data_IF_907412867053
#
_entry.id   IF_907412867053
#
_cell.length_a   1.000
_cell.length_b   1.000
_cell.length_c   1.000
_cell.angle_alpha   90.00
_cell.angle_beta   90.00
_cell.angle_gamma   90.00
#
_symmetry.space_group_name_H-M   'P 1'
#
loop_
_entity.id
_entity.type
_entity.pdbx_description
1 polymer ?
#
# COMPACT_ATOMS: atom_id res chain seq x y z
N UNK A 1 -39.90 6.28 6.49
CA UNK A 1 -41.05 5.45 7.28
C UNK A 1 -40.62 4.18 6.88
N UNK A 2 -40.65 3.54 5.96
CA UNK A 2 -40.61 2.01 5.87
C UNK A 2 -39.52 1.57 6.13
N UNK A 3 -38.10 2.07 5.84
CA UNK A 3 -37.32 1.22 6.38
C UNK A 3 -36.66 1.05 8.11
N UNK A 4 -37.58 2.73 8.51
CA UNK A 4 -37.48 2.62 9.65
C UNK A 4 -38.28 2.03 11.05
N UNK A 5 -39.65 1.93 10.10
CA UNK A 5 -40.27 0.51 10.98
C UNK A 5 -40.06 -0.83 10.57
N UNK A 6 -39.12 -0.72 9.41
CA UNK A 6 -38.65 -2.43 9.53
C UNK A 6 -37.47 -2.68 10.29
N UNK A 7 -36.71 -1.38 10.08
CA UNK A 7 -35.56 -1.48 11.45
C UNK A 7 -36.25 -1.81 12.77
N UNK A 8 -37.04 -1.00 13.29
CA UNK A 8 -38.27 -1.45 14.48
C UNK A 8 -38.49 -2.25 14.98
N UNK A 9 -38.84 -3.13 13.82
CA UNK A 9 -39.66 -4.25 14.19
C UNK A 9 -38.73 -5.37 14.00
N UNK A 10 -37.32 -5.54 13.55
CA UNK A 10 -36.51 -6.10 13.49
C UNK A 10 -35.78 -5.91 14.99
N UNK A 11 -35.46 -4.68 15.60
CA UNK A 11 -35.35 -4.53 17.12
C UNK A 11 -35.85 -4.85 17.73
N UNK A 12 -37.02 -5.69 18.12
CA UNK A 12 -38.03 -6.11 18.78
C UNK A 12 -37.90 -7.27 18.68
N UNK A 13 -38.17 -7.94 17.64
CA UNK A 13 -37.49 -9.57 17.78
C UNK A 13 -35.91 -10.27 17.94
N UNK A 14 -34.85 -8.99 17.80
CA UNK A 14 -33.63 -9.53 18.53
C UNK A 14 -33.09 -9.10 19.61
N UNK A 15 -34.30 -8.97 20.75
CA UNK A 15 -33.75 -8.65 21.63
C UNK A 15 -32.98 -7.31 21.77
N UNK A 16 -33.52 -6.39 20.86
CA UNK A 16 -32.94 -5.18 21.18
C UNK A 16 -31.66 -4.42 19.98
N UNK A 17 -31.37 -5.56 19.34
CA UNK A 17 -30.21 -5.11 18.41
C UNK A 17 -30.53 -5.01 17.00
N UNK A 18 -30.60 -3.66 16.38
CA UNK A 18 -30.19 -3.40 15.00
C UNK A 18 -29.98 -3.99 14.14
N UNK A 19 -31.13 -4.08 12.91
CA UNK A 19 -30.69 -5.16 11.55
C UNK A 19 -29.01 -5.02 11.50
N UNK A 20 -28.39 -3.37 11.57
CA UNK A 20 -27.16 -3.30 11.26
C UNK A 20 -25.88 -4.02 12.26
N UNK A 21 -26.58 -4.57 13.34
CA UNK A 21 -25.77 -4.47 14.45
C UNK A 21 -25.34 -6.52 14.58
N UNK A 22 -27.01 -6.62 13.83
CA UNK A 22 -26.89 -8.56 13.38
C UNK A 22 -25.82 -8.46 12.08
N UNK A 23 -25.96 -8.03 11.19
CA UNK A 23 -25.59 -7.76 10.03
C UNK A 23 -23.80 -7.64 10.15
N UNK A 24 -23.53 -6.80 10.79
CA UNK A 24 -22.44 -6.43 11.59
C UNK A 24 -21.49 -8.06 12.31
N UNK A 25 -22.16 -7.91 13.18
CA UNK A 25 -21.57 -9.24 13.86
C UNK A 25 -21.60 -10.64 13.38
N UNK A 26 -22.78 -10.86 12.39
CA UNK A 26 -22.80 -12.51 11.88
C UNK A 26 -21.90 -11.98 10.04
N UNK A 27 -21.66 -11.21 9.86
CA UNK A 27 -21.05 -10.76 8.64
C UNK A 27 -20.06 -9.94 8.56
N UNK A 28 -19.93 -8.55 8.87
CA UNK A 28 -19.34 -7.72 9.23
C UNK A 28 -18.13 -7.99 9.50
N UNK A 29 -17.92 -8.66 10.97
CA UNK A 29 -17.11 -8.98 11.86
C UNK A 29 -16.11 -9.83 10.99
N UNK A 30 -16.57 -11.22 10.70
CA UNK A 30 -15.93 -12.26 10.11
C UNK A 30 -14.90 -12.10 8.99
N UNK A 31 -15.60 -11.04 8.16
CA UNK A 31 -15.00 -10.84 6.84
C UNK A 31 -13.87 -9.62 7.13
N UNK A 32 -14.53 -8.59 8.34
CA UNK A 32 -13.22 -8.12 8.82
C UNK A 32 -11.62 -8.32 8.99
N UNK A 33 -11.97 -9.55 9.98
CA UNK A 33 -10.66 -10.54 10.73
C UNK A 33 -10.40 -11.18 9.00
N UNK A 34 -11.27 -11.84 8.40
CA UNK A 34 -10.11 -12.70 7.64
C UNK A 34 -9.04 -11.05 6.21
N UNK A 35 -10.14 -9.56 6.71
CA UNK A 35 -9.71 -8.74 5.53
C UNK A 35 -8.18 -8.45 5.88
N UNK A 36 -8.17 -8.12 7.59
CA UNK A 36 -6.97 -7.74 8.72
C UNK A 36 -6.16 -9.02 8.60
N UNK A 37 -5.36 -9.71 7.49
CA UNK A 37 -4.36 -10.58 7.93
C UNK A 37 -3.47 -10.54 6.91
N UNK A 38 -2.10 -11.05 7.48
CA UNK A 38 -0.91 -10.98 6.61
C UNK A 38 -1.47 -11.29 5.20
N UNK A 39 -1.94 -12.91 4.93
CA UNK A 39 -2.41 -13.08 3.63
C UNK A 39 -3.24 -12.29 2.45
N UNK A 40 -4.09 -11.72 3.14
CA UNK A 40 -5.19 -10.52 2.59
C UNK A 40 -4.02 -9.36 2.42
N UNK A 41 -3.28 -8.80 3.33
CA UNK A 41 -2.33 -7.65 2.90
C UNK A 41 -1.50 -7.97 1.63
N UNK A 42 -0.74 -8.97 1.52
CA UNK A 42 -0.07 -9.57 0.66
C UNK A 42 -0.54 -9.86 -0.46
N UNK A 43 -1.78 -10.47 -1.02
CA UNK A 43 -2.26 -10.66 -2.17
C UNK A 43 -2.78 -9.57 -2.31
N UNK A 44 -3.84 -8.20 -1.65
CA UNK A 44 -4.16 -6.75 -2.27
C UNK A 44 -2.60 -6.25 -3.16
N UNK A 45 -1.30 -6.36 -2.34
CA UNK A 45 -0.15 -5.73 -2.71
C UNK A 45 0.09 -6.55 -4.02
N UNK A 46 -0.25 -8.10 -4.41
CA UNK A 46 -0.04 -8.82 -5.47
C UNK A 46 -0.88 -8.41 -6.24
N UNK A 47 -1.97 -8.64 -6.29
CA UNK A 47 -3.21 -8.19 -7.47
C UNK A 47 -3.18 -6.81 -7.96
N UNK A 48 -2.77 -5.78 -7.00
CA UNK A 48 -2.69 -4.33 -7.33
C UNK A 48 -1.53 -4.20 -8.61
N UNK A 49 -0.10 -4.52 -8.21
CA UNK A 49 0.83 -4.50 -9.13
C UNK A 49 0.56 -5.85 -10.02
N UNK A 50 0.09 -6.59 -9.79
CA UNK A 50 0.19 -7.04 -11.20
C UNK A 50 -0.44 -7.29 -12.39
N UNK A 51 -1.62 -6.34 -12.12
CA UNK A 51 -2.76 -5.60 -12.84
C UNK A 51 -1.65 -4.36 -13.61
N UNK A 52 -0.74 -3.44 -13.17
CA UNK A 52 -0.16 -2.38 -13.45
C UNK A 52 0.43 -3.16 -14.40
N UNK A 53 1.29 -4.80 -14.35
CA UNK A 53 2.06 -4.99 -15.14
C UNK A 53 1.36 -5.05 -16.34
N UNK A 54 0.08 -5.26 -16.76
CA UNK A 54 -0.48 -5.51 -18.00
C UNK A 54 -1.11 -4.30 -18.54
N UNK A 55 -1.11 -2.72 -18.29
CA UNK A 55 -1.38 -1.80 -18.10
C UNK A 55 -2.25 -1.45 -17.22
N UNK A 56 -2.85 -1.93 -16.64
CA UNK A 56 -3.92 -1.91 -15.74
C UNK A 56 -3.78 -1.01 -14.56
N UNK A 57 -4.68 0.05 -14.18
CA UNK A 57 -4.08 1.10 -13.22
C UNK A 57 -4.78 -0.06 -11.84
N UNK A 58 -3.63 -0.72 -11.36
CA UNK A 58 -4.46 -1.70 -10.75
C UNK A 58 -4.92 -0.92 -8.94
N UNK A 59 -4.03 0.49 -8.52
CA UNK A 59 -4.75 0.44 -7.84
C UNK A 59 -6.25 1.08 -7.96
N UNK A 60 -6.96 1.76 -8.91
CA UNK A 60 -7.74 2.03 -9.22
C UNK A 60 -8.98 1.11 -9.35
N UNK A 61 -8.42 0.16 -9.47
CA UNK A 61 -9.68 -1.17 -9.39
C UNK A 61 -9.97 -1.70 -8.42
N UNK A 62 -8.58 -1.78 -7.65
CA UNK A 62 -8.52 -2.24 -6.19
C UNK A 62 -9.75 -1.81 -4.68
N UNK A 63 -9.00 -0.15 -4.78
CA UNK A 63 -9.89 0.77 -4.30
C UNK A 63 -11.14 0.49 -3.64
N UNK A 64 -12.20 0.56 -4.83
CA UNK A 64 -13.50 0.50 -4.11
C UNK A 64 -13.50 -0.83 -3.13
N UNK A 65 -12.80 -1.43 -3.37
CA UNK A 65 -12.93 -2.71 -2.56
C UNK A 65 -12.59 -3.19 -0.92
N UNK A 66 -11.21 -2.77 -1.52
CA UNK A 66 -10.20 -2.40 -0.09
C UNK A 66 -10.57 -1.20 0.79
N UNK A 67 -10.97 -0.19 0.40
CA UNK A 67 -10.90 1.30 0.73
C UNK A 67 -12.31 1.39 1.91
N UNK A 68 -13.29 0.58 1.49
CA UNK A 68 -14.15 0.60 2.31
C UNK A 68 -14.23 0.23 3.88
N UNK A 69 -13.16 -0.99 3.82
CA UNK A 69 -13.42 -2.12 4.68
C UNK A 69 -11.81 -1.20 5.22
N UNK A 70 -10.76 -0.98 5.01
CA UNK A 70 -9.57 -0.24 5.84
C UNK A 70 -10.38 1.03 6.38
N UNK A 71 -10.98 1.55 5.56
CA UNK A 71 -11.90 3.51 6.32
C UNK A 71 -12.28 2.95 7.52
N UNK A 72 -13.29 1.85 7.41
CA UNK A 72 -13.56 1.04 8.54
C UNK A 72 -12.59 0.89 9.70
N UNK A 73 -12.15 0.24 9.46
CA UNK A 73 -10.99 -0.72 10.47
C UNK A 73 -10.16 0.71 11.00
N UNK A 74 -9.63 1.79 10.03
CA UNK A 74 -9.05 3.04 10.65
C UNK A 74 -9.91 3.71 11.62
N UNK A 75 -11.27 3.81 11.22
CA UNK A 75 -12.12 4.63 12.40
C UNK A 75 -12.19 4.02 13.93
N UNK A 76 -12.12 2.61 13.15
CA UNK A 76 -11.97 1.65 14.81
C UNK A 76 -10.87 1.97 15.50
N UNK A 77 -9.97 1.86 14.86
CA UNK A 77 -8.61 1.74 15.59
C UNK A 77 -8.05 3.70 16.18
N UNK A 78 -8.54 4.68 15.52
CA UNK A 78 -9.04 6.28 15.66
C UNK A 78 -9.76 6.62 17.22
N UNK A 79 -10.56 5.44 17.59
CA UNK A 79 -11.92 5.59 18.13
C UNK A 79 -11.27 4.81 19.80
N UNK A 80 -10.18 3.77 19.47
CA UNK A 80 -9.46 3.02 20.17
C UNK A 80 -8.01 4.01 20.69
N UNK A 81 -7.27 4.64 19.88
CA UNK A 81 -6.26 5.49 20.28
C UNK A 81 -6.94 6.91 21.40
N UNK A 82 -8.49 7.44 20.65
CA UNK A 82 -9.16 8.73 21.64
C UNK A 82 -9.06 7.70 23.11
N UNK A 83 -9.59 6.83 22.84
CA UNK A 83 -10.08 6.25 24.25
C UNK A 83 -8.70 5.54 25.50
N UNK A 84 -7.11 6.06 24.29
CA UNK A 84 -6.06 5.24 25.17
C UNK A 84 -6.31 3.69 25.65
N UNK A 85 -6.68 3.01 24.32
CA UNK A 85 -6.62 1.89 24.68
C UNK A 85 -4.63 1.65 23.90
N UNK A 86 -4.50 0.22 25.10
CA UNK A 86 -3.13 -0.19 24.11
C UNK A 86 -2.51 -1.38 23.35
N UNK A 87 -3.96 -1.76 23.22
CA UNK A 87 -4.64 -3.16 22.50
C UNK A 87 -5.47 -3.37 21.81
N UNK A 88 -5.76 -4.43 20.89
CA UNK A 88 -6.74 -4.30 20.30
C UNK A 88 -7.03 -3.90 18.77
N UNK A 89 -6.13 -2.78 17.83
CA UNK A 89 -5.66 -2.66 17.35
C UNK A 89 -5.61 -3.55 15.57
N UNK A 90 -6.59 -3.26 14.83
CA UNK A 90 -6.29 -3.38 13.67
C UNK A 90 -5.11 -3.16 12.88
N UNK A 91 -4.43 -4.27 12.32
CA UNK A 91 -2.78 -4.25 11.51
C UNK A 91 -3.33 -2.99 10.04
N UNK A 92 -3.56 -4.18 9.18
CA UNK A 92 -4.44 -3.58 8.32
C UNK A 92 -5.58 -2.73 8.23
N UNK A 93 -5.36 -1.30 8.53
CA UNK A 93 -6.29 -0.41 8.95
C UNK A 93 -5.72 0.97 8.00
N UNK A 94 -7.52 1.71 7.42
CA UNK A 94 -7.28 3.18 6.83
C UNK A 94 -5.86 3.36 5.88
N UNK A 95 -5.13 4.42 6.63
CA UNK A 95 -3.95 4.33 5.31
C UNK A 95 -2.80 3.44 5.07
N UNK A 96 -3.03 2.07 5.82
CA UNK A 96 -1.87 1.14 5.75
C UNK A 96 -1.16 1.27 4.56
N UNK A 97 -1.74 1.49 3.57
CA UNK A 97 -1.09 0.90 1.90
C UNK A 97 -0.51 2.62 1.53
N UNK A 98 -1.06 3.35 1.43
CA UNK A 98 -0.28 4.84 1.26
C UNK A 98 0.67 5.27 2.24
N UNK A 99 0.65 4.70 3.29
CA UNK A 99 1.95 5.21 4.39
C UNK A 99 2.87 3.86 4.31
N UNK A 100 2.82 2.86 3.65
CA UNK A 100 4.03 2.15 4.20
C UNK A 100 4.13 0.91 2.12
N UNK A 101 3.48 1.19 1.48
CA UNK A 101 3.50 0.57 0.60
C UNK A 101 3.81 1.46 -1.22
N UNK A 102 2.39 2.46 -0.98
CA UNK A 102 2.16 2.98 -2.01
C UNK A 102 3.85 4.25 -2.08
N UNK A 103 5.16 3.64 -1.89
CA UNK A 103 6.48 5.11 -1.56
C UNK A 103 6.85 5.71 -2.94
N UNK A 104 6.38 6.74 -3.67
CA UNK A 104 6.36 6.41 -4.76
C UNK A 104 5.27 6.25 -5.69
N UNK A 105 4.25 6.07 -5.26
CA UNK A 105 3.07 5.58 -5.89
C UNK A 105 3.30 3.89 -6.67
N UNK A 106 2.24 3.65 -7.23
CA UNK A 106 2.47 1.94 -7.23
C UNK A 106 3.74 1.26 -7.92
N UNK A 107 4.07 0.27 -7.27
CA UNK A 107 6.18 -0.40 -7.42
C UNK A 107 6.21 -0.32 -6.47
N UNK A 108 5.83 1.14 -5.68
CA UNK A 108 7.28 1.76 -4.56
C UNK A 108 8.40 2.28 -5.48
N UNK A 109 7.80 3.05 -6.56
CA UNK A 109 8.31 3.63 -7.99
C UNK A 109 9.90 4.52 -7.18
N UNK A 110 9.88 5.37 -6.34
CA UNK A 110 10.68 6.70 -5.70
C UNK A 110 11.68 5.35 -5.69
N UNK A 111 11.71 4.30 -4.76
CA UNK A 111 12.53 3.01 -4.56
C UNK A 111 13.72 2.69 -6.02
N UNK A 112 13.26 2.72 -7.41
CA UNK A 112 13.42 2.24 -8.35
C UNK A 112 14.13 3.36 -8.98
N UNK A 113 13.80 4.61 -8.64
CA UNK A 113 14.24 6.09 -9.16
C UNK A 113 15.77 5.91 -8.59
N UNK A 114 15.94 5.75 -7.15
CA UNK A 114 16.89 5.58 -6.19
C UNK A 114 17.82 4.47 -6.55
N UNK A 115 17.34 3.60 -7.14
CA UNK A 115 18.34 2.43 -7.49
C UNK A 115 18.61 2.62 -9.01
N UNK A 116 17.90 3.91 -9.55
CA UNK A 116 18.00 3.73 -11.05
C UNK A 116 19.49 4.91 -10.80
N UNK A 117 19.59 5.85 -10.19
CA UNK A 117 20.35 6.95 -9.55
C UNK A 117 22.14 5.79 -9.39
N UNK A 118 21.54 5.04 -8.73
CA UNK A 118 23.02 4.45 -7.86
C UNK A 118 23.64 3.44 -9.20
N UNK A 119 22.71 2.91 -9.79
CA UNK A 119 23.46 1.70 -10.53
C UNK A 119 22.99 2.00 -11.95
N UNK A 120 21.75 2.92 -12.90
CA UNK A 120 21.10 3.39 -13.70
C UNK A 120 22.52 4.54 -14.86
N UNK A 121 23.08 3.85 -15.57
CA UNK A 121 24.12 4.54 -15.87
C UNK A 121 23.40 5.86 -16.82
N UNK A 122 22.56 5.05 -17.90
CA UNK A 122 21.86 5.10 -18.81
C UNK A 122 20.07 6.48 -19.14
N UNK A 123 19.83 6.23 -17.30
CA UNK A 123 18.14 6.79 -17.65
C UNK A 123 18.48 8.30 -17.13
N UNK A 124 19.42 9.00 -16.93
CA UNK A 124 19.07 10.41 -16.44
C UNK A 124 17.87 10.88 -17.12
N UNK A 125 17.71 10.58 -18.10
CA UNK A 125 16.12 11.36 -18.38
C UNK A 125 14.76 11.01 -17.34
N UNK A 126 14.77 10.06 -17.61
CA UNK A 126 14.15 9.28 -16.50
C UNK A 126 14.07 9.91 -15.21
N UNK A 127 14.72 9.60 -14.66
CA UNK A 127 14.72 10.07 -13.05
C UNK A 127 14.45 11.70 -12.69
N UNK A 128 15.27 12.53 -13.86
CA UNK A 128 14.48 13.75 -14.36
C UNK A 128 12.96 14.10 -14.09
N UNK A 129 12.47 13.67 -15.10
CA UNK A 129 11.04 13.20 -15.29
C UNK A 129 10.39 12.38 -14.53
N UNK A 130 10.41 11.55 -13.72
CA UNK A 130 9.98 10.69 -12.87
C UNK A 130 10.28 11.33 -11.27
N UNK A 131 11.34 11.45 -10.91
CA UNK A 131 11.45 11.57 -9.40
C UNK A 131 10.82 12.87 -8.70
N UNK A 132 10.70 14.35 -9.53
CA UNK A 132 9.99 15.65 -8.92
C UNK A 132 8.53 14.36 -8.42
N UNK A 133 7.49 14.35 -9.06
CA UNK A 133 6.02 13.27 -8.96
C UNK A 133 6.03 12.48 -7.86
N UNK A 134 7.55 11.20 -8.06
CA UNK A 134 7.31 10.45 -7.09
C UNK A 134 7.68 10.59 -5.78
N UNK A 135 8.33 11.86 -5.24
CA UNK A 135 8.23 12.54 -4.12
C UNK A 135 6.88 12.77 -3.44
N UNK A 136 5.72 12.90 -4.43
CA UNK A 136 4.54 13.35 -4.13
C UNK A 136 4.10 12.04 -4.51
N UNK A 137 4.47 10.44 -4.48
CA UNK A 137 3.54 9.49 -4.68
C UNK A 137 2.88 9.34 -6.16
N UNK A 138 3.81 10.18 -7.26
CA UNK A 138 3.15 10.09 -8.39
C UNK A 138 4.18 9.09 -9.04
N UNK A 139 3.73 8.36 -9.42
CA UNK A 139 5.05 7.36 -10.05
C UNK A 139 4.49 6.88 -11.98
N UNK A 140 3.44 7.18 -12.05
CA UNK A 140 2.68 7.33 -13.57
C UNK A 140 4.12 7.64 -14.69
N UNK A 141 4.55 8.98 -14.47
CA UNK A 141 5.39 9.05 -15.38
C UNK A 141 6.67 7.81 -15.77
N UNK A 142 7.26 7.45 -14.27
CA UNK A 142 8.01 6.92 -14.70
C UNK A 142 7.51 4.93 -15.10
N UNK A 143 6.49 5.04 -14.44
CA UNK A 143 5.66 3.44 -14.91
C UNK A 143 5.68 3.45 -16.31
N UNK A 144 5.35 4.50 -17.05
CA UNK A 144 4.78 4.44 -18.49
C UNK A 144 6.09 5.06 -19.32
N UNK A 145 6.94 5.76 -18.66
CA UNK A 145 8.26 5.97 -19.30
C UNK A 145 9.11 4.77 -19.39
N UNK A 146 9.48 4.41 -18.40
CA UNK A 146 10.36 2.84 -18.21
C UNK A 146 8.84 1.49 -19.60
N UNK A 147 9.48 1.45 -19.87
CA UNK A 147 8.07 0.14 -20.37
C UNK A 147 8.51 -1.20 -18.96
N UNK A 148 8.09 -0.61 -18.13
CA UNK A 148 8.03 -1.55 -16.87
C UNK A 148 6.63 -2.28 -16.96
N UNK A 149 5.67 -1.72 -17.68
CA UNK A 149 4.23 -2.00 -18.38
C UNK A 149 5.12 -3.28 -19.54
N UNK A 150 4.89 -4.53 -19.27
CA UNK A 150 5.20 -5.77 -20.18
C UNK A 150 6.89 -5.88 -20.57
N UNK A 151 7.73 -5.55 -19.24
CA UNK A 151 8.66 -5.79 -19.45
C UNK A 151 9.08 -6.50 -18.25
N UNK A 152 9.40 -8.27 -18.72
CA UNK A 152 9.71 -9.19 -17.37
C UNK A 152 10.61 -8.72 -16.50
N UNK A 153 11.72 -8.49 -16.74
CA UNK A 153 12.34 -7.65 -15.82
C UNK A 153 12.39 -6.72 -14.88
N UNK A 154 11.30 -5.79 -15.06
CA UNK A 154 11.36 -4.85 -13.83
C UNK A 154 9.84 -5.26 -13.58
N UNK A 155 9.31 -6.15 -14.04
CA UNK A 155 7.72 -6.72 -14.07
C UNK A 155 7.88 -7.18 -12.25
N UNK A 156 9.01 -8.03 -12.27
CA UNK A 156 9.19 -8.71 -11.04
C UNK A 156 10.00 -7.80 -9.84
N UNK A 157 10.65 -7.16 -9.81
CA UNK A 157 10.81 -6.15 -8.69
C UNK A 157 9.96 -4.88 -8.65
N UNK A 158 9.19 -4.85 -9.21
CA UNK A 158 7.82 -4.07 -9.24
C UNK A 158 6.67 -4.71 -8.65
N UNK A 159 6.63 -5.81 -8.87
CA UNK A 159 5.69 -7.00 -7.92
C UNK A 159 5.75 -7.21 -6.65
N UNK A 160 7.53 -7.67 -6.17
CA UNK A 160 7.88 -8.16 -5.13
C UNK A 160 8.24 -7.61 -4.11
N UNK A 161 8.80 -6.04 -4.32
CA UNK A 161 8.80 -4.64 -3.44
C UNK A 161 7.79 -4.51 -2.74
N UNK A 162 6.29 -4.06 -3.19
CA UNK A 162 5.16 -3.96 -2.46
C UNK A 162 4.72 -5.04 -1.74
N UNK A 163 4.90 -6.34 -2.55
CA UNK A 163 4.28 -7.77 -1.54
C UNK A 163 5.40 -7.84 -0.19
N UNK A 164 6.46 -7.86 -0.33
CA UNK A 164 7.82 -7.90 0.60
C UNK A 164 7.83 -6.75 1.69
N UNK A 165 7.19 -5.49 1.22
CA UNK A 165 7.12 -4.40 2.14
C UNK A 165 6.13 -4.14 2.68
N UNK A 166 4.61 -4.76 2.23
CA UNK A 166 3.71 -5.40 2.71
C UNK A 166 3.30 -6.29 3.97
N UNK A 167 4.26 -7.42 3.81
CA UNK A 167 4.48 -8.50 4.73
C UNK A 167 5.50 -7.62 5.62
N UNK A 168 6.38 -7.10 5.72
CA UNK A 168 7.39 -6.61 6.78
C UNK A 168 6.18 -5.25 7.44
N UNK A 169 5.93 -4.42 6.98
CA UNK A 169 4.66 -3.45 7.79
C UNK A 169 4.02 -3.88 8.79
N UNK A 170 3.12 -5.51 7.87
CA UNK A 170 2.07 -6.49 8.61
C UNK A 170 2.94 -6.36 10.06
N UNK A 171 3.72 -7.57 9.42
CA UNK A 171 4.29 -7.87 10.88
C UNK A 171 5.11 -7.11 11.51
N UNK A 172 5.59 -5.98 11.72
CA UNK A 172 5.93 -4.86 12.07
C UNK A 172 5.31 -3.92 12.90
N UNK A 173 4.10 -4.00 12.98
CA UNK A 173 3.08 -3.39 13.73
C UNK A 173 2.40 -4.62 14.31
N UNK A 174 2.30 -5.66 13.90
CA UNK A 174 1.57 -6.89 14.77
C UNK A 174 2.32 -6.99 15.92
N UNK A 175 3.61 -7.05 15.64
CA UNK A 175 4.49 -7.22 16.82
C UNK A 175 5.02 -6.26 17.51
N UNK A 176 4.41 -5.31 17.66
CA UNK A 176 4.24 -3.28 18.19
C UNK A 176 5.33 -3.21 18.37
N UNK A 177 6.61 -3.33 17.18
CA UNK A 177 7.70 -2.67 16.70
C UNK A 177 7.39 -1.28 16.71
N UNK A 178 5.99 -1.40 15.60
CA UNK A 178 6.04 0.01 15.17
C UNK A 178 4.33 0.20 15.54
N UNK A 179 3.91 1.66 15.57
CA UNK A 179 2.65 2.28 16.34
C UNK A 179 1.60 1.72 15.55
N UNK A 180 0.60 1.30 15.80
CA UNK A 180 -0.68 1.24 15.01
C UNK A 180 -1.51 2.32 14.12
N UNK A 181 -1.70 1.90 12.77
CA UNK A 181 -2.50 2.77 11.64
C UNK A 181 -3.54 3.59 12.76
N UNK A 182 -3.63 4.85 13.12
CA UNK A 182 -4.96 5.52 13.61
C UNK A 182 -5.54 6.41 12.73
N UNK A 183 -5.02 6.71 11.60
CA UNK A 183 -6.09 7.67 10.58
C UNK A 183 -6.49 6.78 9.33
N UNK A 184 -7.49 7.09 9.18
CA UNK A 184 -8.59 6.44 7.91
C UNK A 184 -7.66 6.87 6.77
N UNK A 185 -7.36 7.97 6.78
CA UNK A 185 -6.94 8.13 5.80
C UNK A 185 -5.98 9.27 5.72
N UNK A 186 -4.88 9.33 4.67
CA UNK A 186 -3.89 10.41 4.67
C UNK A 186 -4.24 10.78 3.07
N UNK A 187 -3.73 12.24 2.87
CA UNK A 187 -3.44 12.56 1.83
C UNK A 187 -2.53 11.50 0.63
N UNK A 188 -2.68 10.40 0.05
CA UNK A 188 -1.92 9.87 -1.16
C UNK A 188 -0.59 10.74 -1.35
N UNK A 189 -0.89 11.77 -1.62
CA UNK A 189 0.63 12.76 -2.13
C UNK A 189 1.13 13.18 -0.87
N UNK A 190 1.16 12.70 0.01
CA UNK A 190 1.98 13.16 0.97
C UNK A 190 3.38 12.30 1.28
N UNK A 191 4.60 12.73 1.49
CA UNK A 191 5.67 12.44 1.13
C UNK A 191 6.09 11.00 1.92
N UNK A 192 6.51 9.97 1.28
CA UNK A 192 6.50 8.58 1.93
C UNK A 192 6.95 8.61 3.36
N UNK A 193 7.57 9.44 3.91
CA UNK A 193 8.36 9.15 5.75
C UNK A 193 7.20 10.09 6.38
N UNK A 194 6.89 11.22 6.02
CA UNK A 194 5.45 11.85 6.57
C UNK A 194 4.46 11.33 6.49
N UNK A 195 4.04 10.46 5.61
CA UNK A 195 3.24 9.90 5.53
C UNK A 195 3.09 8.85 6.28
N UNK A 196 3.93 7.93 6.59
CA UNK A 196 4.26 6.83 7.66
C UNK A 196 3.70 7.23 9.25
N UNK A 197 4.64 8.44 9.34
CA UNK A 197 4.35 8.95 10.86
C UNK A 197 2.83 9.92 10.84
N UNK A 198 2.48 10.35 10.09
CA UNK A 198 1.16 11.11 10.16
C UNK A 198 -0.10 9.73 10.24
N UNK A 199 0.35 9.06 9.50
CA UNK A 199 -1.05 7.62 9.45
C UNK A 199 -0.70 7.03 11.07
N UNK A 200 0.40 7.01 11.65
CA UNK A 200 0.36 6.15 13.03
C UNK A 200 0.46 7.25 14.10
N UNK A 201 0.38 8.75 13.43
CA UNK A 201 1.02 9.85 14.79
C UNK A 201 1.71 9.77 15.35
N UNK A 202 2.87 8.86 15.29
CA UNK A 202 3.90 8.04 16.00
C UNK A 202 5.40 7.97 15.12
N UNK A 203 6.28 8.84 15.42
CA UNK A 203 7.56 8.35 14.73
C UNK A 203 7.68 7.20 13.94
N UNK A 204 7.47 6.15 14.76
CA UNK A 204 7.87 4.75 14.23
C UNK A 204 7.35 4.31 12.69
N UNK A 205 6.34 5.06 12.37
CA UNK A 205 5.19 4.91 11.53
C UNK A 205 6.47 5.47 10.19
N UNK A 206 6.99 6.27 10.59
CA UNK A 206 8.11 7.27 9.26
C UNK A 206 8.99 6.70 9.12
N UNK A 207 9.99 6.04 10.31
CA UNK A 207 10.84 5.10 10.49
C UNK A 207 10.76 3.54 9.60
N UNK A 208 9.33 3.60 9.87
CA UNK A 208 8.91 2.43 8.79
C UNK A 208 9.07 3.11 7.51
N UNK A 209 8.36 3.52 7.01
CA UNK A 209 8.54 4.27 6.20
C UNK A 209 9.62 4.02 5.21
N UNK A 210 10.47 4.88 6.16
CA UNK A 210 11.80 4.35 5.66
C UNK A 210 12.78 3.80 5.14
N UNK A 211 12.34 2.32 6.28
CA UNK A 211 12.67 1.26 6.10
C UNK A 211 12.27 0.60 4.95
N UNK A 212 11.00 0.36 4.37
CA UNK A 212 10.35 -0.18 3.43
C UNK A 212 10.90 0.32 2.08
N UNK A 213 11.23 2.04 2.04
CA UNK A 213 11.93 2.69 0.95
C UNK A 213 13.21 1.74 0.37
N UNK A 214 14.07 1.81 1.62
CA UNK A 214 15.81 1.24 1.35
C UNK A 214 15.30 0.06 1.30
N UNK A 215 14.31 -0.97 1.70
CA UNK A 215 14.29 -2.27 1.34
C UNK A 215 13.39 -2.58 -0.43
N UNK A 216 12.92 -1.74 -0.81
CA UNK A 216 12.42 -1.27 -1.88
C UNK A 216 13.88 -1.29 -3.03
N UNK A 217 14.67 -0.29 -2.74
CA UNK A 217 15.70 0.12 -3.44
C UNK A 217 16.82 -1.54 -3.44
N UNK A 218 17.20 -1.89 -2.18
CA UNK A 218 17.89 -3.27 -2.35
C UNK A 218 17.04 -3.96 -3.00
N UNK A 219 15.96 -4.38 -3.11
CA UNK A 219 15.39 -5.21 -4.12
C UNK A 219 14.97 -5.02 -5.54
N UNK A 220 15.39 -3.12 -6.29
CA UNK A 220 15.30 -2.59 -7.18
C UNK A 220 16.87 -2.94 -8.19
N UNK A 221 17.60 -2.82 -7.16
CA UNK A 221 18.96 -2.61 -7.91
C UNK A 221 19.68 -4.03 -8.34
N UNK A 222 19.43 -4.98 -7.85
CA UNK A 222 19.54 -6.26 -9.30
C UNK A 222 19.04 -6.38 -10.27
N UNK A 223 17.78 -5.73 -10.42
CA UNK A 223 17.51 -5.37 -11.97
C UNK A 223 17.58 -4.56 -12.51
N UNK A 224 18.20 -3.62 -11.76
CA UNK A 224 18.62 -2.46 -12.73
C UNK A 224 19.86 -2.57 -13.27
N UNK A 225 20.56 -3.23 -12.48
CA UNK A 225 22.30 -3.94 -13.06
C UNK A 225 21.57 -4.75 -14.10
N UNK A 226 20.80 -5.87 -13.90
CA UNK A 226 20.34 -6.65 -14.71
C UNK A 226 20.00 -5.90 -16.53
N UNK A 227 19.38 -4.81 -16.41
CA UNK A 227 19.24 -4.48 -17.49
C UNK A 227 19.62 -3.34 -18.15
N UNK A 228 20.56 -2.36 -17.22
CA UNK A 228 21.60 -1.99 -17.84
C UNK A 228 22.75 -2.95 -18.65
N UNK A 229 22.91 -4.26 -17.97
CA UNK A 229 23.75 -5.30 -18.90
C UNK A 229 23.10 -5.41 -20.01
N UNK A 230 21.62 -6.05 -20.27
CA UNK A 230 21.13 -5.86 -21.43
C UNK A 230 20.95 -5.11 -22.65
N UNK A 231 20.42 -3.95 -22.29
CA UNK A 231 20.78 -2.85 -22.74
C UNK A 231 21.94 -2.77 -23.37
N UNK A 232 23.32 -2.54 -22.80
CA UNK A 232 24.63 -2.13 -23.37
C UNK A 232 25.12 -3.56 -24.48
N UNK A 233 24.59 -4.73 -24.15
CA UNK A 233 24.71 -5.70 -25.22
C UNK A 233 24.52 -5.66 -26.52
N UNK A 234 22.79 -5.01 -26.36
CA UNK A 234 22.05 -5.04 -27.64
C UNK A 234 22.65 -3.69 -28.50
N UNK A 235 23.02 -2.22 -27.90
CA UNK A 235 24.25 -1.78 -28.50
C UNK A 235 25.50 -2.11 -28.86
N UNK A 236 25.93 -3.37 -28.27
CA UNK A 236 27.31 -3.91 -28.97
C UNK A 236 26.49 -4.80 -30.48
N UNK A 237 25.51 -5.30 -30.44
CA UNK A 237 25.29 -6.35 -31.57
C UNK A 237 24.61 -5.60 -32.24
N UNK A 238 24.37 -4.19 -32.40
CA UNK A 238 23.92 -3.25 -33.40
C UNK A 238 24.75 -2.53 -34.08
N UNK A 239 26.06 -2.94 -33.78
CA UNK A 239 27.12 -1.39 -33.99
C UNK A 239 28.60 -2.30 -34.69
#
# INVERSE_FOLDING_TARGET
MIFTVIGIFIKMLSNGSFLTDILNTYLGAPLSNVADSLGSTMLIAFIIHILWTVGLHGANIALPFTETILMKLGGENAALAQAGATEGYHVLAGAFFDAFVYLGGSGMVLGLIVALLIAGRRRKEMIVLGGPPAIFNIGEPLIFGLPIVLNPIFMIPFVLAPVICSAVSYLAIDFGLVAPVILPKIPWVTPPILGGAMATGDWTGGALALFNLILSILIYIPFVIASEKMEANKLKINN
#
